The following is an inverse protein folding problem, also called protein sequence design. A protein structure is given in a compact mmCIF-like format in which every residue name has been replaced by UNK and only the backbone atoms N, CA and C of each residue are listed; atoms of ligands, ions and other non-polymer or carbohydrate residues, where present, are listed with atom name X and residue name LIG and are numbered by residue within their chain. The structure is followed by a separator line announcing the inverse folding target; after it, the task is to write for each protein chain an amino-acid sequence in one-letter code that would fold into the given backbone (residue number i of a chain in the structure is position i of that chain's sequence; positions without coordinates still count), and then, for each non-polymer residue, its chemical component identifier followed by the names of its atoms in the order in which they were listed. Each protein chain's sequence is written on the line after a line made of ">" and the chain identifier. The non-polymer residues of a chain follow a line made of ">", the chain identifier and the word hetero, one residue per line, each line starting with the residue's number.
data_IF_407915893323
#
_entry.id   IF_407915893323
#
_cell.length_a   1.000
_cell.length_b   1.000
_cell.length_c   1.000
_cell.angle_alpha   90.00
_cell.angle_beta   90.00
_cell.angle_gamma   90.00
#
_symmetry.space_group_name_H-M   'P 1'
#
loop_
_entity.id
_entity.type
_entity.pdbx_description
1 polymer ?
#
# COMPACT_ATOMS: atom_id res chain seq x y z
N UNK A 1 -7.18 34.46 11.52
CA UNK A 1 -6.42 33.53 10.75
C UNK A 1 -6.20 32.52 11.83
N UNK A 2 -6.09 32.32 13.43
CA UNK A 2 -5.76 31.24 13.98
C UNK A 2 -6.92 30.14 14.25
N UNK A 3 -7.96 30.18 13.74
CA UNK A 3 -9.27 29.41 13.73
C UNK A 3 -8.87 28.46 13.15
N UNK A 4 -8.28 28.99 11.70
CA UNK A 4 -8.29 28.12 10.62
C UNK A 4 -6.56 27.14 10.53
N UNK A 5 -5.86 27.73 11.28
CA UNK A 5 -4.26 27.46 11.69
C UNK A 5 -4.83 26.30 12.27
N UNK A 6 -5.79 26.71 13.48
CA UNK A 6 -6.25 25.36 14.35
C UNK A 6 -6.64 23.89 13.82
N UNK A 7 -7.82 24.41 12.92
CA UNK A 7 -8.82 23.27 11.47
C UNK A 7 -7.38 23.10 11.19
N UNK A 8 -6.74 23.57 10.55
CA UNK A 8 -5.29 22.86 9.57
C UNK A 8 -4.49 21.83 10.23
N UNK A 9 -4.41 22.37 11.77
CA UNK A 9 -3.54 21.39 12.08
C UNK A 9 -4.27 20.52 12.90
N UNK A 10 -5.73 20.77 13.23
CA UNK A 10 -6.39 19.25 13.58
C UNK A 10 -6.41 18.12 12.12
N UNK A 11 -6.69 18.93 10.96
CA UNK A 11 -6.45 18.21 9.70
C UNK A 11 -4.97 17.29 9.73
N UNK A 12 -4.30 18.09 9.89
CA UNK A 12 -2.54 17.43 9.52
C UNK A 12 -2.21 15.99 10.68
N UNK A 13 -2.83 16.65 11.87
CA UNK A 13 -2.89 15.46 13.00
C UNK A 13 -3.87 13.57 12.66
N UNK A 14 -4.57 14.07 12.22
CA UNK A 14 -5.67 13.28 11.86
C UNK A 14 -5.76 12.86 10.42
N UNK A 15 -4.66 13.36 9.43
CA UNK A 15 -4.60 12.72 8.11
C UNK A 15 -4.74 11.52 7.86
N UNK A 16 -4.30 10.61 8.22
CA UNK A 16 -4.72 9.11 8.07
C UNK A 16 -5.51 8.62 7.88
N UNK A 17 -6.42 9.18 9.46
CA UNK A 17 -7.90 8.93 9.99
C UNK A 17 -8.65 9.12 9.10
N UNK A 18 -8.73 10.27 8.46
CA UNK A 18 -9.44 11.17 7.31
C UNK A 18 -9.58 10.51 6.13
N UNK A 19 -8.14 9.99 5.65
CA UNK A 19 -8.13 9.82 4.42
C UNK A 19 -8.81 7.52 4.58
N UNK A 20 -8.39 7.39 5.67
CA UNK A 20 -9.34 6.14 5.77
C UNK A 20 -10.62 6.04 5.96
N UNK A 21 -11.40 6.80 6.10
CA UNK A 21 -12.54 7.22 6.63
C UNK A 21 -13.33 7.62 4.80
N UNK A 22 -12.79 8.34 4.37
CA UNK A 22 -13.13 8.93 2.93
C UNK A 22 -12.88 8.40 2.33
N UNK A 23 -11.87 7.20 2.01
CA UNK A 23 -11.83 5.69 1.32
C UNK A 23 -13.14 4.86 1.12
N UNK A 24 -13.14 4.59 2.65
CA UNK A 24 -14.55 4.23 3.20
C UNK A 24 -15.80 4.33 2.77
N UNK A 25 -16.06 5.43 2.64
CA UNK A 25 -17.49 6.92 1.91
C UNK A 25 -17.27 6.20 0.84
N UNK A 26 -16.05 6.80 -0.26
CA UNK A 26 -15.84 6.62 -1.43
C UNK A 26 -15.89 4.92 -2.17
N UNK A 27 -15.25 4.19 -1.08
CA UNK A 27 -15.62 2.51 -1.54
C UNK A 27 -17.59 2.01 -1.92
N UNK A 28 -18.00 2.53 0.02
CA UNK A 28 -19.60 2.60 -0.53
C UNK A 28 -20.42 3.08 -1.38
N UNK A 29 -19.94 4.53 -1.66
CA UNK A 29 -20.32 5.20 -3.54
C UNK A 29 -20.56 4.29 -4.17
N UNK A 30 -19.06 3.67 -4.89
CA UNK A 30 -18.68 3.43 -5.90
C UNK A 30 -19.40 1.98 -5.91
N UNK A 31 -19.55 1.20 -4.44
CA UNK A 31 -20.36 -0.13 -4.62
C UNK A 31 -21.85 0.65 -4.98
N UNK A 32 -22.18 1.15 -4.50
CA UNK A 32 -23.67 1.44 -4.86
C UNK A 32 -23.95 1.84 -6.17
N UNK A 33 -23.08 2.49 -7.09
CA UNK A 33 -23.34 2.77 -8.38
C UNK A 33 -23.13 1.55 -8.99
N UNK A 34 -22.09 0.65 -8.77
CA UNK A 34 -21.69 -0.54 -9.55
C UNK A 34 -23.15 -1.37 -9.85
N UNK A 35 -23.41 -1.40 -8.04
CA UNK A 35 -24.75 -2.65 -8.21
C UNK A 35 -25.76 -2.01 -9.20
N UNK A 36 -26.12 -0.44 -8.40
CA UNK A 36 -27.18 0.10 -9.21
C UNK A 36 -27.64 0.00 -10.83
N UNK A 37 -26.31 0.48 -11.23
CA UNK A 37 -26.11 1.23 -12.39
C UNK A 37 -25.76 0.15 -13.58
N UNK A 38 -25.04 -1.06 -12.99
CA UNK A 38 -24.09 -1.70 -14.73
C UNK A 38 -24.69 -3.39 -14.02
N UNK A 39 -24.80 -3.74 -12.77
CA UNK A 39 -25.22 -5.05 -12.70
C UNK A 39 -26.01 -5.75 -12.68
N UNK A 40 -26.16 -6.52 -13.42
CA UNK A 40 -27.85 -7.75 -14.06
C UNK A 40 -27.39 -8.63 -13.85
N UNK A 41 -27.55 -9.81 -13.21
CA UNK A 41 -27.34 -11.01 -13.25
C UNK A 41 -27.83 -11.94 -14.48
N UNK A 42 -27.11 -12.63 -15.70
CA UNK A 42 -27.37 -12.88 -16.79
C UNK A 42 -28.72 -14.23 -16.80
N UNK A 43 -28.88 -14.65 -15.30
CA UNK A 43 -29.67 -15.94 -14.53
C UNK A 43 -29.52 -17.17 -15.74
N UNK A 44 -28.37 -17.12 -16.42
CA UNK A 44 -27.44 -18.28 -16.84
C UNK A 44 -26.43 -19.26 -16.33
N UNK A 45 -27.18 -20.39 -15.81
CA UNK A 45 -26.25 -21.13 -15.05
C UNK A 45 -24.58 -21.17 -15.36
N UNK A 46 -24.64 -21.57 -16.31
CA UNK A 46 -22.79 -20.96 -16.76
C UNK A 46 -22.30 -20.15 -16.25
N UNK A 47 -22.70 -18.90 -16.76
CA UNK A 47 -22.09 -17.28 -16.84
C UNK A 47 -22.57 -16.71 -15.65
N UNK A 48 -23.38 -17.03 -14.63
CA UNK A 48 -23.49 -16.36 -13.31
C UNK A 48 -22.66 -16.69 -12.24
N UNK A 49 -21.37 -17.47 -12.05
CA UNK A 49 -20.79 -17.26 -11.26
C UNK A 49 -19.45 -16.69 -11.78
N UNK A 50 -18.83 -16.41 -12.96
CA UNK A 50 -17.96 -15.70 -13.82
C UNK A 50 -18.21 -14.58 -13.69
N UNK A 51 -19.58 -14.05 -13.78
CA UNK A 51 -20.43 -13.08 -14.05
C UNK A 51 -20.15 -11.76 -12.67
N UNK A 52 -20.57 -12.90 -11.91
CA UNK A 52 -20.58 -12.41 -10.37
C UNK A 52 -19.65 -12.38 -9.80
N UNK A 53 -18.57 -13.22 -9.85
CA UNK A 53 -17.12 -13.18 -9.49
C UNK A 53 -16.18 -11.73 -10.19
N UNK A 54 -16.16 -11.39 -11.28
CA UNK A 54 -15.81 -10.48 -11.88
C UNK A 54 -15.92 -8.83 -11.24
N UNK A 55 -17.42 -9.12 -11.18
CA UNK A 55 -17.70 -8.08 -10.22
C UNK A 55 -17.09 -7.95 -9.00
N UNK A 56 -17.13 -8.86 -8.27
CA UNK A 56 -16.64 -8.79 -6.98
C UNK A 56 -15.33 -8.37 -6.56
N UNK A 57 -14.39 -9.58 -8.06
CA UNK A 57 -12.93 -9.31 -7.31
C UNK A 57 -12.07 -8.45 -8.28
N UNK A 58 -13.09 -8.23 -9.44
CA UNK A 58 -12.52 -7.51 -10.81
C UNK A 58 -12.03 -5.93 -10.18
N UNK A 59 -12.76 -4.92 -9.27
CA UNK A 59 -12.18 -3.99 -9.22
C UNK A 59 -11.68 -4.04 -7.72
N UNK A 60 -11.60 -5.14 -6.85
CA UNK A 60 -10.51 -5.17 -6.19
C UNK A 60 -9.22 -5.35 -6.59
N UNK A 61 -8.73 -6.18 -7.63
CA UNK A 61 -7.49 -6.23 -8.65
C UNK A 61 -7.34 -5.08 -8.85
N UNK A 62 -7.98 -4.16 -9.44
CA UNK A 62 -7.59 -2.87 -9.97
C UNK A 62 -7.33 -2.06 -8.78
N UNK A 63 -7.87 -1.65 -7.44
CA UNK A 63 -7.59 -1.23 -6.65
C UNK A 63 -6.41 -1.80 -6.14
N UNK A 64 -5.93 -3.32 -5.63
CA UNK A 64 -5.21 -3.37 -5.65
C UNK A 64 -3.50 -2.87 -6.18
N UNK A 65 -3.81 -3.20 -7.49
CA UNK A 65 -2.77 -2.62 -8.35
C UNK A 65 -2.58 -0.53 -8.26
N UNK A 66 -3.83 0.15 -8.49
CA UNK A 66 -3.74 1.29 -7.83
C UNK A 66 -2.46 1.61 -6.68
N UNK A 67 -2.98 0.26 -5.50
CA UNK A 67 -2.33 0.43 -4.37
C UNK A 67 -0.76 -0.02 -4.05
N UNK A 68 -0.28 -0.74 -5.19
CA UNK A 68 1.31 -0.43 -5.25
C UNK A 68 1.50 0.61 -6.72
N UNK A 69 0.83 0.74 -7.15
CA UNK A 69 1.30 2.30 -8.48
C UNK A 69 1.37 3.32 -7.25
N UNK A 70 0.69 3.40 -5.99
CA UNK A 70 0.87 4.63 -4.99
C UNK A 70 2.04 4.46 -4.05
N UNK A 71 2.61 3.13 -4.18
CA UNK A 71 3.68 3.05 -2.63
C UNK A 71 4.64 3.30 -3.28
N UNK A 72 5.19 4.69 -2.57
CA UNK A 72 6.51 4.99 -2.47
C UNK A 72 7.92 3.80 -1.76
N UNK A 73 7.34 3.12 -1.07
CA UNK A 73 8.20 1.72 -0.65
C UNK A 73 8.11 0.61 -1.88
N UNK A 74 7.10 0.15 -2.73
CA UNK A 74 7.30 -0.76 -3.49
C UNK A 74 8.44 0.16 -4.94
N UNK A 75 7.89 1.46 -5.38
CA UNK A 75 9.06 2.39 -6.08
C UNK A 75 10.55 2.14 -5.70
N UNK A 76 10.31 2.12 -4.66
CA UNK A 76 12.54 2.42 -3.48
C UNK A 76 12.77 0.61 -3.90
N UNK A 77 11.48 -0.17 -3.47
CA UNK A 77 12.19 -1.53 -3.68
C UNK A 77 12.59 -1.91 -5.49
N UNK A 78 11.85 -1.91 -6.04
CA UNK A 78 11.87 -2.38 -7.75
C UNK A 78 13.47 -1.08 -8.37
N UNK A 79 13.01 0.09 -8.33
CA UNK A 79 14.04 0.88 -8.88
C UNK A 79 15.12 0.47 -8.76
N UNK A 80 16.15 0.22 -9.43
CA UNK A 80 17.39 -0.04 -10.09
C UNK A 80 17.51 -1.52 -9.62
N UNK A 81 16.32 -2.33 -9.81
CA UNK A 81 16.89 -3.80 -9.28
C UNK A 81 17.86 -4.98 -10.39
N UNK A 82 17.34 -4.52 -11.86
CA UNK A 82 18.28 -4.61 -12.78
C UNK A 82 19.66 -4.49 -12.82
N UNK A 83 19.44 -3.26 -11.93
CA UNK A 83 21.61 -2.49 -11.95
C UNK A 83 21.98 -3.39 -10.58
N UNK A 84 21.28 -4.02 -9.65
CA UNK A 84 21.72 -4.62 -8.46
C UNK A 84 20.95 -5.60 -7.55
N UNK A 85 20.86 -7.28 -8.25
CA UNK A 85 19.88 -7.88 -7.83
C UNK A 85 20.08 -8.19 -6.38
N UNK A 86 21.07 -7.65 -5.63
CA UNK A 86 21.19 -7.96 -4.39
C UNK A 86 20.41 -7.23 -3.53
N UNK A 87 20.15 -5.31 -3.83
CA UNK A 87 19.44 -4.77 -3.49
C UNK A 87 17.83 -5.22 -2.80
N UNK A 88 17.21 -6.22 -3.29
CA UNK A 88 16.31 -6.74 -2.75
C UNK A 88 16.11 -7.79 -1.90
N UNK A 89 16.95 -8.71 -1.98
CA UNK A 89 17.38 -9.28 -0.93
C UNK A 89 18.74 -9.90 -0.79
N UNK A 90 19.34 -9.18 0.27
CA UNK A 90 20.97 -9.50 0.29
C UNK A 90 21.59 -10.82 0.34
N UNK A 91 22.85 -11.36 0.21
CA UNK A 91 22.83 -12.97 0.37
C UNK A 91 22.56 -13.53 2.15
N UNK A 92 21.42 -14.39 1.41
CA UNK A 92 20.64 -15.54 2.89
C UNK A 92 19.71 -14.64 3.82
N UNK A 93 19.20 -13.31 3.54
CA UNK A 93 17.70 -12.94 4.16
C UNK A 93 16.82 -13.11 3.53
N UNK A 94 16.16 -14.39 3.05
CA UNK A 94 14.78 -14.22 2.61
C UNK A 94 13.86 -13.51 3.34
N UNK A 95 13.86 -14.13 4.62
CA UNK A 95 12.62 -13.86 5.47
C UNK A 95 13.05 -12.05 5.81
N UNK A 96 13.93 -11.40 5.55
CA UNK A 96 13.42 -9.91 5.83
C UNK A 96 13.42 -9.30 3.88
N UNK A 97 13.81 -9.85 3.46
CA UNK A 97 12.83 -9.61 1.62
C UNK A 97 11.47 -9.44 1.55
N UNK A 98 11.07 -11.01 2.24
CA UNK A 98 9.64 -11.60 2.54
C UNK A 98 8.86 -10.39 4.00
N UNK A 99 9.34 -9.89 4.58
CA UNK A 99 8.97 -9.13 5.56
C UNK A 99 8.44 -7.46 4.81
N UNK A 100 9.61 -7.45 4.00
CA UNK A 100 9.55 -6.18 3.08
C UNK A 100 8.19 -6.06 2.18
N UNK A 101 8.36 -7.19 1.74
CA UNK A 101 7.28 -7.62 0.62
C UNK A 101 5.91 -7.52 1.17
N UNK A 102 5.33 -8.24 2.04
CA UNK A 102 4.98 -8.34 2.89
C UNK A 102 4.07 -6.62 3.93
N UNK A 103 4.78 -6.14 4.38
CA UNK A 103 4.68 -5.04 4.29
C UNK A 103 3.77 -3.92 3.76
N UNK A 104 4.65 -4.16 2.18
CA UNK A 104 4.22 -3.21 1.58
C UNK A 104 2.66 -3.67 1.16
N UNK A 105 2.99 -5.18 0.70
CA UNK A 105 1.23 -6.11 0.42
C UNK A 105 0.07 -5.55 1.40
N UNK A 106 0.61 -5.64 2.62
CA UNK A 106 -0.61 -5.12 3.19
C UNK A 106 -0.84 -3.67 3.52
N UNK A 107 -0.35 -2.99 2.88
CA UNK A 107 -0.63 -1.43 2.69
C UNK A 107 -1.27 -1.34 1.65
N UNK A 108 -1.25 -1.69 0.41
CA UNK A 108 -1.99 -2.03 -0.61
C UNK A 108 -3.29 -2.95 -0.46
N UNK A 109 -3.34 -3.80 -0.16
CA UNK A 109 -4.75 -4.49 0.08
C UNK A 109 -5.70 -3.93 1.16
N UNK A 110 -5.71 -2.80 1.97
CA UNK A 110 -6.66 -1.96 2.30
C UNK A 110 -7.76 -1.44 1.61
N UNK A 111 -7.78 -0.81 0.61
CA UNK A 111 -8.87 -0.76 -0.33
C UNK A 111 -9.05 -1.68 -1.30
N UNK A 112 -8.61 -2.76 -1.59
CA UNK A 112 -9.42 -4.32 -1.72
C UNK A 112 -10.23 -5.14 -0.69
N UNK A 113 -9.92 -4.21 0.25
CA UNK A 113 -10.14 -5.37 1.72
C UNK A 113 -11.42 -4.70 1.77
N UNK A 114 -11.51 -3.54 1.84
CA UNK A 114 -12.47 -2.55 1.93
C UNK A 114 -14.09 -2.91 1.00
N UNK A 115 -13.44 -2.53 -0.41
CA UNK A 115 -14.48 -3.26 -1.49
C UNK A 115 -15.21 -4.58 -1.43
N UNK A 116 -14.33 -5.60 -1.03
CA UNK A 116 -15.19 -6.95 -0.86
C UNK A 116 -15.69 -6.54 0.41
N UNK A 117 -15.55 -6.39 1.85
CA UNK A 117 -16.45 -5.70 2.54
C UNK A 117 -17.46 -5.29 1.96
N UNK A 118 -17.56 -4.04 1.57
CA UNK A 118 -18.66 -3.70 1.21
C UNK A 118 -19.78 -4.51 0.33
N UNK A 119 -19.31 -5.29 -0.44
CA UNK A 119 -19.58 -5.66 -1.70
C UNK A 119 -20.26 -7.49 -0.96
N UNK A 120 -19.89 -7.66 -0.27
CA UNK A 120 -20.51 -8.59 0.19
C UNK A 120 -21.63 -8.21 1.36
N UNK A 121 -21.17 -7.14 1.86
CA UNK A 121 -22.47 -6.39 2.87
C UNK A 121 -23.93 -6.26 1.96
N UNK A 122 -23.42 -5.90 0.70
CA UNK A 122 -24.67 -5.72 0.05
C UNK A 122 -25.21 -7.09 -0.73
N UNK A 123 -24.59 -7.71 -0.94
CA UNK A 123 -24.55 -9.55 -1.24
C UNK A 123 -24.90 -9.84 -2.23
N UNK A 124 -25.36 -8.98 -3.59
CA UNK A 124 -25.91 -8.99 -4.73
C UNK A 124 -24.74 -10.06 -5.33
N UNK A 125 -23.45 -9.46 -5.72
CA UNK A 125 -22.52 -10.04 -6.51
C UNK A 125 -22.55 -11.35 -5.96
N UNK A 126 -22.55 -11.60 -5.04
CA UNK A 126 -21.90 -13.07 -4.00
C UNK A 126 -23.37 -13.74 -4.89
N UNK A 127 -24.88 -13.36 -4.16
CA UNK A 127 -26.20 -13.69 -4.94
C UNK A 127 -26.12 -14.53 -6.25
N UNK A 128 -25.52 -13.77 -7.03
CA UNK A 128 -25.62 -14.04 -8.74
C UNK A 128 -24.14 -15.00 -8.38
N UNK A 129 -22.86 -14.98 -7.94
CA UNK A 129 -22.16 -15.54 -8.37
C UNK A 129 -22.55 -17.30 -7.61
N UNK A 130 -23.05 -17.45 -6.27
CA UNK A 130 -22.81 -18.71 -5.82
C UNK A 130 -24.61 -19.21 -6.59
N UNK A 131 -24.87 -18.89 -6.99
CA UNK A 131 -26.52 -19.48 -7.81
C UNK A 131 -26.06 -20.25 -8.70
N UNK A 132 -24.78 -19.71 -9.70
CA UNK A 132 -24.08 -20.12 -10.60
C UNK A 132 -22.96 -21.45 -10.40
N UNK A 133 -23.09 -21.91 -9.09
CA UNK A 133 -22.26 -22.28 -8.78
C UNK A 133 -22.37 -24.53 -9.33
N UNK A 134 -22.04 -24.72 -9.82
CA UNK A 134 -21.99 -26.75 -9.73
C UNK A 134 -21.61 -27.80 -8.79
N UNK A 135 -21.45 -27.18 -7.62
CA UNK A 135 -20.62 -27.86 -6.49
C UNK A 135 -21.37 -28.48 -5.79
N UNK A 136 -21.93 -29.93 -5.86
CA UNK A 136 -22.48 -30.74 -4.78
C UNK A 136 -23.00 -30.08 -3.51
N UNK A 137 -21.82 -29.77 -2.73
CA UNK A 137 -21.77 -29.70 -1.42
C UNK A 137 -22.54 -28.95 -1.14
N UNK A 138 -22.19 -27.13 -2.24
CA UNK A 138 -22.70 -26.20 -1.42
C UNK A 138 -24.17 -25.86 -2.22
N UNK A 139 -24.59 -26.67 -3.13
CA UNK A 139 -25.73 -27.00 -3.78
C UNK A 139 -26.84 -27.56 -2.99
N UNK A 140 -25.95 -28.39 -2.44
CA UNK A 140 -27.20 -29.29 -1.75
C UNK A 140 -27.13 -28.46 -0.11
N UNK A 141 -26.27 -27.82 0.13
CA UNK A 141 -26.79 -26.73 1.70
C UNK A 141 -28.09 -25.61 1.37
N UNK A 142 -27.96 -25.37 0.33
CA UNK A 142 -29.27 -24.32 -0.01
C UNK A 142 -30.21 -25.47 -0.25
N UNK A 143 -30.49 -26.18 -1.33
CA UNK A 143 -31.42 -27.15 -1.46
C UNK A 143 -31.30 -28.50 -0.95
N UNK A 144 -31.25 -28.09 0.52
CA UNK A 144 -31.05 -29.46 1.64
C UNK A 144 -32.91 -29.89 1.41
N UNK A 145 -33.24 -31.32 1.09
CA UNK A 145 -34.80 -31.63 0.81
C UNK A 145 -35.69 -30.85 0.14
N UNK A 146 -35.32 -30.53 -0.76
CA UNK A 146 -35.57 -29.71 -1.95
C UNK A 146 -35.39 -30.39 -3.27
N UNK A 147 -36.32 -30.67 -4.43
CA UNK A 147 -36.76 -31.52 -5.91
C UNK A 147 -35.30 -31.05 -6.09
N UNK A 148 -35.12 -31.99 -7.42
CA UNK A 148 -34.09 -31.36 -8.56
C UNK A 148 -34.57 -30.02 -9.49
N UNK A 149 -35.62 -30.00 -9.29
CA UNK A 149 -36.26 -28.74 -9.51
C UNK A 149 -35.48 -27.48 -8.92
N UNK A 150 -35.18 -27.31 -7.78
CA UNK A 150 -34.48 -26.47 -7.02
C UNK A 150 -32.99 -26.29 -7.47
N UNK A 151 -32.24 -27.16 -7.64
CA UNK A 151 -30.66 -27.18 -8.35
C UNK A 151 -30.42 -26.30 -9.84
N UNK A 152 -31.92 -27.29 -10.50
CA UNK A 152 -32.25 -26.48 -12.40
C UNK A 152 -32.29 -24.72 -11.97
N UNK A 153 -33.62 -24.41 -11.09
CA UNK A 153 -33.58 -23.15 -10.71
C UNK A 153 -32.28 -21.99 -10.21
N UNK A 154 -31.66 -22.66 -9.69
CA UNK A 154 -31.04 -22.07 -8.73
C UNK A 154 -30.74 -20.64 -9.29
N UNK A 155 -30.04 -20.74 -10.54
CA UNK A 155 -29.10 -20.04 -11.50
C UNK A 155 -30.53 -18.63 -12.05
N UNK A 156 -31.54 -18.96 -11.54
CA UNK A 156 -32.84 -18.06 -11.73
C UNK A 156 -33.50 -17.50 -10.57
N UNK A 157 -32.80 -17.65 -9.36
CA UNK A 157 -33.40 -17.15 -8.39
C UNK A 157 -33.06 -15.74 -8.25
N UNK A 158 -31.71 -15.36 -8.38
CA UNK A 158 -31.63 -14.00 -8.32
C UNK A 158 -32.53 -12.89 -9.04
N UNK A 159 -32.92 -13.34 -10.31
CA UNK A 159 -33.34 -12.99 -11.53
C UNK A 159 -35.02 -12.72 -11.56
N UNK A 160 -35.66 -13.46 -10.38
CA UNK A 160 -37.37 -13.38 -10.16
C UNK A 160 -37.82 -13.98 -11.29
N UNK A 161 -36.72 -15.46 -11.88
CA UNK A 161 -37.25 -15.57 -13.40
C UNK A 161 -37.43 -17.22 -13.09
N UNK A 162 -37.27 -17.08 -11.41
CA UNK A 162 -37.52 -18.88 -11.25
C UNK A 162 -38.63 -19.52 -11.61
N UNK A 163 -39.28 -20.93 -11.93
CA UNK A 163 -40.31 -21.58 -11.31
C UNK A 163 -40.50 -21.91 -9.96
N UNK A 164 -39.63 -21.52 -9.42
CA UNK A 164 -39.95 -22.42 -7.95
C UNK A 164 -41.30 -21.25 -7.04
N UNK A 165 -41.61 -21.52 -6.36
CA UNK A 165 -42.67 -20.71 -5.60
C UNK A 165 -42.43 -19.18 -5.06
N UNK A 166 -43.26 -18.34 -4.94
CA UNK A 166 -42.26 -17.00 -4.20
C UNK A 166 -42.18 -17.39 -2.91
N UNK A 167 -41.86 -18.11 -1.96
CA UNK A 167 -41.98 -18.33 -0.86
C UNK A 167 -40.76 -19.06 -0.88
N UNK A 168 -40.57 -20.08 -1.77
CA UNK A 168 -39.03 -20.61 -1.04
C UNK A 168 -37.94 -19.68 -1.98
N UNK A 169 -38.53 -19.20 -3.26
CA UNK A 169 -37.44 -18.14 -4.32
C UNK A 169 -36.70 -17.31 -3.24
N UNK A 170 -38.12 -16.74 -2.27
CA UNK A 170 -37.53 -15.60 -1.37
C UNK A 170 -36.55 -16.52 -0.17
N UNK A 171 -36.77 -17.72 0.34
CA UNK A 171 -36.17 -18.23 1.65
C UNK A 171 -34.86 -18.38 1.17
N UNK A 172 -34.56 -18.56 -0.94
CA UNK A 172 -33.36 -18.72 -0.91
C UNK A 172 -32.38 -17.63 -1.11
N UNK A 173 -33.22 -16.38 -1.38
CA UNK A 173 -32.23 -15.30 -1.87
C UNK A 173 -32.34 -14.92 -0.31
N UNK A 174 -32.73 -14.84 0.60
CA UNK A 174 -32.30 -14.38 1.80
C UNK A 174 -31.40 -15.57 2.93
N UNK A 175 -31.03 -17.11 2.45
CA UNK A 175 -29.99 -17.40 2.65
C UNK A 175 -28.51 -17.63 1.89
N UNK A 176 -28.71 -16.64 0.86
CA UNK A 176 -27.89 -16.66 -0.08
C UNK A 176 -27.12 -14.89 0.69
N UNK A 177 -28.07 -14.28 0.56
CA UNK A 177 -27.10 -13.02 1.31
C UNK A 177 -27.31 -12.68 2.71
N UNK A 178 -27.94 -13.54 3.12
CA UNK A 178 -27.24 -13.85 5.21
C UNK A 178 -25.99 -14.73 4.80
N UNK A 179 -25.43 -15.93 4.25
CA UNK A 179 -24.07 -16.37 3.95
C UNK A 179 -22.94 -15.07 3.54
N UNK A 180 -23.38 -14.02 2.73
CA UNK A 180 -22.35 -12.82 2.06
C UNK A 180 -22.12 -11.73 2.91
N UNK A 181 -23.48 -11.88 4.00
CA UNK A 181 -23.08 -10.72 4.66
C UNK A 181 -22.39 -11.56 6.27
N UNK A 182 -22.50 -13.09 6.31
CA UNK A 182 -21.57 -13.67 7.25
C UNK A 182 -20.63 -13.52 6.93
N UNK A 183 -19.87 -13.59 5.43
CA UNK A 183 -18.50 -13.54 5.17
C UNK A 183 -18.04 -12.24 4.89
N UNK A 184 -18.99 -11.03 4.52
CA UNK A 184 -18.80 -9.45 4.94
C UNK A 184 -17.70 -9.73 6.18
N UNK A 185 -18.94 -9.98 7.12
CA UNK A 185 -18.68 -9.39 9.01
C UNK A 185 -17.36 -10.47 9.01
N UNK A 186 -16.63 -11.66 8.75
CA UNK A 186 -15.65 -12.34 9.03
C UNK A 186 -14.36 -11.59 8.33
N UNK A 187 -14.51 -10.99 7.36
CA UNK A 187 -13.39 -10.52 7.00
C UNK A 187 -13.63 -8.94 7.48
N UNK A 188 -14.59 -8.28 7.37
CA UNK A 188 -14.11 -6.86 9.00
C UNK A 188 -13.45 -7.15 10.30
N UNK A 189 -13.91 -8.87 10.97
CA UNK A 189 -13.40 -8.56 11.90
C UNK A 189 -11.96 -9.43 11.81
N UNK A 190 -11.60 -10.06 11.29
CA UNK A 190 -10.56 -10.83 10.74
C UNK A 190 -9.15 -10.15 10.53
N UNK A 191 -9.44 -9.05 9.51
CA UNK A 191 -8.75 -7.78 9.21
C UNK A 191 -8.46 -6.84 10.41
N UNK A 192 -9.36 -6.26 11.11
CA UNK A 192 -9.07 -5.98 11.78
C UNK A 192 -8.52 -6.67 12.95
N UNK A 193 -8.56 -7.63 13.80
CA UNK A 193 -7.89 -8.35 14.81
C UNK A 193 -6.59 -8.35 14.34
N UNK A 194 -6.14 -8.89 12.57
CA UNK A 194 -5.18 -8.98 12.29
C UNK A 194 -4.17 -7.85 12.03
N UNK A 195 -4.55 -6.90 11.91
CA UNK A 195 -4.19 -5.06 11.66
C UNK A 195 -3.82 -4.89 13.30
N UNK A 196 -4.38 -5.00 14.35
CA UNK A 196 -4.36 -4.53 15.44
C UNK A 196 -3.14 -5.39 16.23
N UNK A 197 -3.24 -6.97 15.84
CA UNK A 197 -2.03 -8.07 16.47
C UNK A 197 -0.68 -7.94 15.48
N UNK A 198 -1.00 -7.44 14.01
CA UNK A 198 0.08 -7.10 13.33
C UNK A 198 1.03 -5.70 14.30
N UNK A 199 0.52 -4.58 14.22
CA UNK A 199 0.76 -3.45 14.85
C UNK A 199 1.23 -3.34 16.18
N UNK A 200 0.55 -4.57 16.80
CA UNK A 200 1.18 -4.83 18.24
C UNK A 200 2.52 -5.28 18.47
N UNK A 201 2.50 -6.56 17.97
CA UNK A 201 3.61 -7.20 17.41
C UNK A 201 5.06 -6.32 17.11
N UNK A 202 4.36 -5.30 15.72
CA UNK A 202 5.23 -4.72 15.14
C UNK A 202 6.17 -3.52 16.03
N UNK A 203 5.20 -3.00 17.01
CA UNK A 203 5.70 -2.21 18.17
C UNK A 203 6.65 -2.66 19.42
N UNK A 204 5.98 -3.37 19.62
CA UNK A 204 6.77 -4.60 20.67
C UNK A 204 7.81 -5.29 20.11
N UNK A 205 8.08 -5.21 19.02
CA UNK A 205 9.16 -6.02 18.29
C UNK A 205 10.63 -4.94 17.98
N UNK A 206 9.81 -3.46 18.03
CA UNK A 206 10.38 -2.51 18.03
C UNK A 206 12.00 -2.51 19.10
N UNK A 207 12.94 -2.62 18.16
CA UNK A 207 14.48 -1.89 18.77
C UNK A 207 14.48 -0.77 19.50
N UNK A 208 13.59 0.15 19.43
CA UNK A 208 13.69 1.57 19.59
C UNK A 208 12.53 2.16 20.16
N UNK A 209 12.37 3.03 21.71
CA UNK A 209 11.24 3.55 22.47
C UNK A 209 10.34 4.42 21.32
N UNK A 210 9.21 4.33 21.80
CA UNK A 210 8.28 4.80 21.15
C UNK A 210 8.49 6.93 20.76
N UNK A 211 8.98 7.14 21.72
CA UNK A 211 9.44 8.46 21.29
C UNK A 211 10.14 9.01 20.39
N UNK A 212 10.84 7.92 20.52
CA UNK A 212 12.32 7.81 19.61
C UNK A 212 11.13 7.55 18.48
N UNK A 213 10.66 6.70 18.41
CA UNK A 213 10.16 6.44 16.74
C UNK A 213 8.84 7.53 16.43
N UNK A 214 8.60 8.27 17.28
CA UNK A 214 8.12 9.45 16.50
C UNK A 214 8.90 10.77 16.21
N UNK A 215 10.09 10.67 17.24
CA UNK A 215 10.91 11.37 16.67
C UNK A 215 11.37 10.95 15.23
N UNK A 216 11.41 10.03 14.62
CA UNK A 216 12.23 9.44 13.53
C UNK A 216 11.41 9.72 12.50
N UNK A 217 9.92 9.88 12.77
CA UNK A 217 8.94 9.76 11.87
C UNK A 217 9.17 11.31 11.33
N UNK A 218 8.57 12.21 12.29
CA UNK A 218 9.07 13.89 11.66
C UNK A 218 10.26 14.20 11.59
N UNK A 219 11.52 13.70 11.49
CA UNK A 219 12.68 13.87 10.62
C UNK A 219 12.88 13.42 9.12
N UNK A 220 11.72 11.71 9.31
CA UNK A 220 12.07 11.75 7.70
C UNK A 220 10.89 12.67 6.68
N UNK A 221 9.79 12.67 7.67
CA UNK A 221 8.70 13.78 7.00
C UNK A 221 9.53 15.57 6.72
N UNK A 222 10.35 15.62 7.66
CA UNK A 222 11.20 16.93 7.22
C UNK A 222 12.29 16.89 6.40
N UNK A 223 12.82 15.81 6.33
CA UNK A 223 14.28 15.45 5.49
C UNK A 223 13.49 15.77 4.02
N UNK A 224 12.20 14.76 3.09
CA UNK A 224 11.81 15.05 2.70
C UNK A 224 11.24 16.08 1.56
N UNK A 225 10.55 16.70 2.80
CA UNK A 225 10.15 18.69 2.84
C UNK A 225 11.86 19.09 2.41
N UNK A 226 12.80 19.14 3.10
CA UNK A 226 13.98 19.88 2.60
C UNK A 226 14.76 19.89 1.19
N UNK A 227 14.26 18.10 1.21
CA UNK A 227 15.26 17.41 0.09
C UNK A 227 14.88 18.09 -1.05
N UNK A 228 13.39 18.12 -1.19
CA UNK A 228 12.56 18.29 -2.24
C UNK A 228 12.99 19.87 -2.60
N UNK A 229 12.95 20.72 -2.04
CA UNK A 229 13.29 21.75 -2.10
C UNK A 229 14.46 22.56 -2.72
N UNK A 230 15.43 21.71 -2.00
CA UNK A 230 17.03 21.70 -2.71
C UNK A 230 17.49 21.17 -3.28
N UNK A 231 16.42 20.01 -4.16
CA UNK A 231 16.66 19.09 -5.26
C UNK A 231 15.97 20.65 -6.66
N UNK A 232 14.97 21.12 -6.11
CA UNK A 232 14.46 22.12 -7.18
C UNK A 232 15.53 23.12 -7.39
N UNK A 233 15.59 23.77 -6.21
CA UNK A 233 16.89 24.96 -6.48
C UNK A 233 18.15 24.41 -7.11
N UNK A 234 18.69 23.34 -7.16
CA UNK A 234 19.84 22.83 -7.60
C UNK A 234 19.55 22.53 -9.27
N UNK A 235 18.12 22.23 -9.58
CA UNK A 235 18.07 21.54 -10.65
C UNK A 235 17.55 22.93 -11.56
N UNK A 236 17.05 23.90 -11.37
CA UNK A 236 17.11 25.26 -11.70
C UNK A 236 18.14 25.96 -12.14
N UNK A 237 19.40 25.59 -10.51
CA UNK A 237 20.82 26.66 -11.09
C UNK A 237 21.64 25.90 -12.33
N UNK A 238 20.92 24.50 -12.42
CA UNK A 238 21.75 23.38 -13.83
C UNK A 238 21.03 24.12 -14.65
N UNK A 239 20.00 24.31 -15.21
CA UNK A 239 19.28 24.39 -16.44
C UNK A 239 19.65 26.05 -17.14
N UNK A 240 18.90 26.94 -15.67
CA UNK A 240 20.33 28.34 -16.11
C UNK A 240 21.34 28.33 -16.46
N UNK A 241 22.30 27.53 -15.97
CA UNK A 241 23.84 27.58 -16.30
C UNK A 241 23.76 26.90 -17.92
N UNK A 242 22.92 25.37 -17.78
CA UNK A 242 23.09 24.81 -19.34
C UNK A 242 22.27 25.70 -20.64
N UNK A 243 21.54 26.48 -20.12
CA UNK A 243 20.15 27.65 -21.40
C UNK A 243 21.72 28.73 -21.48
N UNK A 244 22.36 29.45 -20.16
CA UNK A 244 23.03 30.43 -20.67
C UNK A 244 24.66 30.00 -21.46
N UNK A 245 24.83 28.70 -20.90
CA UNK A 245 26.07 27.93 -22.08
C UNK A 245 25.72 28.05 -23.61
N UNK A 246 24.86 27.20 -23.56
CA UNK A 246 24.26 27.23 -24.55
C UNK A 246 23.87 28.45 -25.94
N UNK A 247 23.09 29.30 -25.20
CA UNK A 247 22.85 30.63 -26.05
C UNK A 247 24.13 31.85 -25.96
N UNK A 248 24.90 31.43 -25.21
CA UNK A 248 26.11 32.36 -24.98
C UNK A 248 27.30 31.33 -26.12
N UNK A 249 26.90 30.16 -26.54
CA UNK A 249 28.50 29.35 -26.85
C UNK A 249 29.15 29.56 -26.35
N UNK A 250 29.26 29.32 -24.81
CA UNK A 250 30.22 29.40 -23.88
C UNK A 250 30.18 28.22 -23.27
N UNK A 251 31.92 27.18 -23.09
CA UNK A 251 32.11 26.43 -22.26
C UNK A 251 31.50 26.26 -20.99
N UNK A 252 30.80 25.69 -20.39
CA UNK A 252 29.81 25.10 -19.02
C UNK A 252 30.60 25.30 -17.80
N UNK A 253 30.54 26.33 -16.69
CA UNK A 253 31.21 26.13 -15.86
C UNK A 253 31.20 24.73 -14.82
N UNK A 254 32.22 24.26 -14.22
CA UNK A 254 32.34 22.57 -13.57
C UNK A 254 30.80 22.86 -12.23
N UNK A 255 30.07 21.48 -12.36
CA UNK A 255 29.04 21.74 -11.24
C UNK A 255 28.96 20.79 -10.55
N UNK A 256 29.61 20.53 -9.33
CA UNK A 256 29.49 19.55 -8.41
C UNK A 256 28.63 18.69 -8.21
N UNK A 257 28.82 17.30 -8.74
CA UNK A 257 27.57 16.43 -8.00
C UNK A 257 27.60 15.65 -7.44
N UNK A 258 26.92 14.87 -6.46
CA UNK A 258 27.07 13.36 -5.98
C UNK A 258 27.27 12.25 -7.07
N UNK A 259 28.69 11.23 -6.76
CA UNK A 259 28.59 10.72 -7.63
C UNK A 259 26.84 9.01 -7.78
N UNK A 260 27.08 8.13 -8.71
CA UNK A 260 26.35 7.78 -9.03
C UNK A 260 25.90 6.66 -7.55
N UNK A 261 27.06 6.37 -7.28
CA UNK A 261 27.51 5.22 -6.07
C UNK A 261 26.15 6.32 -4.47
N UNK A 262 26.43 7.07 -4.52
CA UNK A 262 25.96 8.28 -3.46
C UNK A 262 24.37 7.73 -3.68
N UNK A 263 24.08 8.08 -5.23
CA UNK A 263 22.43 8.07 -5.18
C UNK A 263 21.67 6.70 -5.22
N UNK A 264 22.43 5.42 -5.08
CA UNK A 264 22.59 4.17 -5.23
C UNK A 264 22.08 4.47 -3.44
N UNK A 265 23.46 4.41 -2.49
CA UNK A 265 23.29 4.31 -1.33
C UNK A 265 22.00 4.91 -0.31
N UNK A 266 21.85 6.19 -0.85
CA UNK A 266 20.75 6.97 -0.10
C UNK A 266 19.27 6.40 -0.43
N UNK A 267 19.04 5.79 -1.43
CA UNK A 267 17.87 5.19 -2.07
C UNK A 267 18.12 3.57 -1.65
N UNK A 268 18.78 3.24 -1.52
CA UNK A 268 18.38 1.79 -0.03
C UNK A 268 17.88 1.62 0.65
N UNK A 269 16.81 0.58 0.75
CA UNK A 269 15.77 0.36 1.66
C UNK A 269 16.42 0.38 3.19
N UNK A 270 15.92 1.08 4.15
CA UNK A 270 17.19 1.23 5.37
C UNK A 270 15.47 0.75 6.39
N UNK A 271 16.46 -0.16 7.49
CA UNK A 271 16.10 -0.63 8.88
C UNK A 271 17.08 0.16 9.44
N UNK A 272 16.25 0.26 10.87
CA UNK A 272 17.03 0.82 11.98
C UNK A 272 17.41 -0.24 12.72
N UNK A 273 18.89 -0.14 13.14
CA UNK A 273 19.89 -1.33 14.09
C UNK A 273 20.52 -0.54 15.10
N UNK A 274 20.42 -0.91 16.54
CA UNK A 274 20.96 -0.35 17.54
C UNK A 274 22.46 0.08 17.19
N UNK A 275 23.15 -0.81 16.80
CA UNK A 275 24.97 -0.38 16.41
C UNK A 275 24.93 1.06 15.20
N UNK A 276 23.76 1.51 14.90
CA UNK A 276 23.92 2.82 14.21
C UNK A 276 22.93 3.31 14.26
N UNK A 277 23.09 4.46 14.78
CA UNK A 277 22.10 5.61 15.76
C UNK A 277 21.27 6.61 14.50
N UNK A 278 21.46 5.78 12.87
CA UNK A 278 20.95 6.82 12.10
C UNK A 278 19.78 6.65 12.07
N UNK A 279 18.71 8.21 11.45
CA UNK A 279 17.22 7.73 10.96
C UNK A 279 16.95 7.84 9.61
N UNK A 280 17.71 7.86 8.79
CA UNK A 280 17.33 8.07 7.53
C UNK A 280 18.82 7.36 6.39
N UNK A 281 18.74 7.00 5.30
CA UNK A 281 19.79 6.21 4.73
C UNK A 281 20.63 7.32 4.37
N UNK A 282 20.25 8.65 3.85
CA UNK A 282 21.08 10.25 3.99
C UNK A 282 21.79 10.51 4.96
N UNK A 283 21.55 10.15 5.97
CA UNK A 283 21.76 10.19 7.48
C UNK A 283 23.23 9.63 7.46
N UNK A 284 22.65 8.81 7.34
CA UNK A 284 23.79 7.53 8.21
C UNK A 284 25.07 7.25 6.29
N UNK A 285 24.28 7.97 5.30
CA UNK A 285 25.69 8.22 3.79
C UNK A 285 26.85 9.57 4.82
N UNK A 286 25.97 10.61 5.00
CA UNK A 286 26.55 12.22 5.58
C UNK A 286 27.34 11.62 6.17
N UNK A 287 27.03 10.68 7.65
CA UNK A 287 27.60 10.61 9.33
C UNK A 287 29.17 9.42 8.73
N UNK A 288 28.94 8.42 8.07
CA UNK A 288 30.51 7.94 7.45
C UNK A 288 31.31 8.63 7.24
N UNK A 289 32.43 8.09 7.95
CA UNK A 289 33.64 8.72 7.46
C UNK A 289 34.23 8.51 6.74
N UNK A 290 34.45 7.62 6.09
CA UNK A 290 34.45 6.78 4.20
C UNK A 290 33.98 7.45 2.98
N UNK A 291 33.76 9.00 3.00
CA UNK A 291 33.11 9.58 1.83
C UNK A 291 34.24 9.26 0.63
N UNK A 292 34.10 9.31 -0.41
CA UNK A 292 34.16 9.01 -1.69
C UNK A 292 34.66 10.47 -2.12
N UNK A 293 34.96 11.16 -1.30
CA UNK A 293 36.00 12.66 -1.62
C UNK A 293 37.16 12.64 -2.06
N UNK A 294 37.72 12.95 -3.45
CA UNK A 294 38.91 13.21 -3.68
C UNK A 294 39.37 14.06 -2.43
N UNK A 295 40.82 14.00 -2.26
CA UNK A 295 41.35 14.26 -0.92
C UNK A 295 42.16 15.83 -1.29
N UNK A 296 41.20 16.85 -0.84
CA UNK A 296 41.64 18.03 -0.71
C UNK A 296 40.83 18.44 0.76
N UNK A 297 41.71 18.74 1.79
CA UNK A 297 41.28 19.26 3.35
C UNK A 297 41.05 17.98 4.21
N UNK A 298 42.14 17.68 4.45
CA UNK A 298 42.65 16.90 5.79
C UNK A 298 43.15 18.39 6.09
N UNK A 299 42.81 18.57 7.67
CA UNK A 299 43.29 19.53 8.29
C UNK A 299 44.96 18.68 8.83
N UNK A 300 45.95 19.22 8.14
CA UNK A 300 47.48 18.63 9.11
C UNK A 300 47.28 19.30 10.65
N UNK A 301 46.85 17.86 11.14
CA UNK A 301 47.14 17.85 13.09
C UNK A 301 48.93 18.18 12.66
N UNK A 302 48.81 19.73 13.64
CA UNK A 302 50.35 20.22 13.10
C UNK A 302 51.07 19.12 14.37
N UNK A 303 52.35 18.75 13.94
CA UNK A 303 53.11 18.55 14.76
C UNK A 303 54.64 19.08 15.40
N UNK A 304 54.60 19.67 16.39
CA UNK A 304 56.01 20.50 16.59
C UNK A 304 55.18 20.76 18.08
N UNK A 305 55.51 20.97 19.39
CA UNK A 305 57.11 20.02 20.02
C UNK A 305 57.19 20.56 21.12
N UNK A 306 57.32 19.59 21.99
CA UNK A 306 57.98 19.38 23.68
C UNK A 306 57.69 18.39 24.42
N UNK A 307 59.30 18.05 24.39
CA UNK A 307 59.95 17.16 25.12
C UNK A 307 60.47 18.33 26.16
N UNK A 308 59.74 17.96 27.30
CA UNK A 308 60.98 17.79 28.40
C UNK A 308 60.43 17.30 30.11
N UNK A 309 61.12 16.48 30.72
CA UNK A 309 61.16 16.53 31.88
C UNK A 309 60.16 15.96 32.98
N UNK A 310 59.83 14.77 33.29
CA UNK A 310 60.43 14.22 34.42
C UNK A 310 60.74 12.89 34.09
#
# INVERSE_FOLDING_TARGET
>A
MDNLRTVWRFFMDQKSTIGYSFMALLTVGGERVFSMVSFQCPCNHDQNFAYGLTFLLGPAAVLLVFGFLSSTRFWRLYTGCCLNPMKLCPRGNCLGCFRVFLSIFTGACVAPVMWLSVALLNGTFYECAVSGLDDNLVVNLFCKNKTLTCREELARVPCDRSKLSSNERMELLLMLRSQSQILGWCIIIITATVGLLGTCCKNCRSKVSYLQLKFRKIYIEKEKERFDAFALEYATKLAERNLQSFFENKKPQPFPFPNHKAWEEISAHYTFSRSEQYYSSLQRYVERGDRDFTPEERPVMDLEYGIEMN
#
